data_IF_162164209119
#
_entry.id   IF_162164209119
#
_cell.length_a   1.000
_cell.length_b   1.000
_cell.length_c   1.000
_cell.angle_alpha   90.00
_cell.angle_beta   90.00
_cell.angle_gamma   90.00
#
_symmetry.space_group_name_H-M   'P 1'
#
loop_
_entity.id
_entity.type
_entity.pdbx_description
1 polymer ?
#
# COMPACT_ATOMS: atom_id res chain seq x y z
N UNK A 1 -3.98 -16.62 -0.47
CA UNK A 1 -2.82 -16.00 -1.56
C UNK A 1 -3.15 -15.29 -2.52
N UNK A 2 -2.44 -14.84 -3.11
CA UNK A 2 -2.09 -13.69 -4.03
C UNK A 2 -2.46 -14.26 -5.13
N UNK A 3 -3.26 -13.99 -5.99
CA UNK A 3 -3.55 -14.57 -7.53
C UNK A 3 -3.02 -13.46 -8.90
N UNK A 4 -3.03 -12.21 -8.58
CA UNK A 4 -2.25 -10.66 -9.41
C UNK A 4 -1.98 -9.61 -8.77
N UNK A 5 -1.31 -8.47 -9.22
CA UNK A 5 -1.09 -7.47 -8.34
C UNK A 5 -0.94 -6.62 -9.51
N UNK A 6 -1.79 -5.53 -9.69
CA UNK A 6 -2.24 -4.54 -11.15
C UNK A 6 -1.56 -3.01 -10.19
N UNK A 7 -1.06 -2.36 -10.77
CA UNK A 7 -0.29 -1.07 -10.51
C UNK A 7 -0.10 0.04 -11.99
N UNK A 8 -0.81 0.78 -11.19
CA UNK A 8 -0.39 2.21 -11.97
C UNK A 8 -0.05 3.26 -11.48
N UNK A 9 0.90 4.28 -12.38
CA UNK A 9 1.65 5.37 -12.03
C UNK A 9 2.16 5.16 -10.49
N UNK A 10 2.78 3.63 -10.22
CA UNK A 10 3.39 3.04 -9.04
C UNK A 10 5.21 3.25 -9.23
N UNK A 11 5.67 4.08 -8.57
CA UNK A 11 7.22 3.62 -8.71
C UNK A 11 7.83 4.06 -10.25
N UNK A 12 8.34 2.74 -10.28
CA UNK A 12 8.83 2.81 -11.93
C UNK A 12 7.67 2.71 -13.26
N UNK A 13 6.18 1.73 -12.24
CA UNK A 13 5.36 1.55 -12.68
C UNK A 13 4.49 2.57 -13.65
N UNK A 14 4.00 2.47 -14.77
CA UNK A 14 3.18 3.22 -15.23
C UNK A 14 1.85 2.54 -15.32
N UNK A 15 1.39 1.46 -16.04
CA UNK A 15 0.78 0.24 -15.97
C UNK A 15 1.16 -0.95 -16.18
N UNK A 16 1.31 -1.99 -15.13
CA UNK A 16 1.89 -3.46 -14.93
C UNK A 16 0.22 -4.12 -14.24
N UNK A 17 0.36 -5.68 -14.84
CA UNK A 17 0.13 -6.39 -13.85
C UNK A 17 0.51 -7.78 -13.70
N UNK A 18 0.92 -7.98 -12.75
CA UNK A 18 1.44 -9.41 -12.65
C UNK A 18 0.67 -10.18 -12.01
N UNK A 19 0.84 -10.93 -12.74
CA UNK A 19 -0.20 -12.77 -13.06
C UNK A 19 0.42 -13.76 -12.66
N UNK A 20 0.10 -14.10 -11.11
CA UNK A 20 0.82 -14.78 -10.33
C UNK A 20 -0.31 -16.49 -10.20
N UNK A 21 -1.02 -16.44 -11.22
CA UNK A 21 -1.85 -17.39 -11.67
C UNK A 21 -1.16 -18.78 -12.48
N UNK A 22 -0.86 -20.03 -12.15
CA UNK A 22 -0.91 -20.88 -12.85
C UNK A 22 -2.07 -21.30 -13.85
N UNK A 23 -1.59 -22.76 -14.42
CA UNK A 23 -2.27 -23.15 -15.74
C UNK A 23 -3.91 -23.04 -15.61
N UNK A 24 -4.02 -23.37 -13.90
CA UNK A 24 -5.35 -23.71 -13.67
C UNK A 24 -5.81 -22.76 -12.78
N UNK A 25 -5.83 -21.17 -13.36
CA UNK A 25 -6.44 -20.06 -12.46
C UNK A 25 -6.08 -20.58 -10.74
N UNK A 26 -5.21 -21.16 -10.17
CA UNK A 26 -4.64 -21.49 -9.22
C UNK A 26 -3.63 -20.94 -8.51
N UNK A 27 -3.52 -19.72 -7.53
CA UNK A 27 -2.29 -18.70 -7.19
C UNK A 27 -0.78 -19.89 -7.09
N UNK A 28 0.22 -19.18 -7.86
CA UNK A 28 1.79 -20.44 -7.52
C UNK A 28 1.80 -20.04 -6.34
N UNK A 29 2.48 -20.90 -5.59
CA UNK A 29 3.04 -21.33 -4.34
C UNK A 29 4.14 -20.35 -4.49
N UNK A 30 5.05 -20.71 -5.47
CA UNK A 30 6.40 -19.80 -5.32
C UNK A 30 6.24 -18.85 -6.56
N UNK A 31 7.27 -18.02 -6.88
CA UNK A 31 7.48 -16.93 -7.72
C UNK A 31 9.10 -16.31 -7.82
N UNK A 32 9.53 -16.42 -8.65
CA UNK A 32 10.60 -15.68 -8.56
C UNK A 32 10.55 -14.96 -9.87
N UNK A 33 11.30 -13.51 -9.45
CA UNK A 33 11.32 -12.18 -10.52
C UNK A 33 12.89 -11.94 -10.49
N UNK A 34 13.28 -12.19 -11.40
CA UNK A 34 14.93 -11.74 -11.95
C UNK A 34 14.40 -10.76 -13.02
N UNK A 35 15.50 -9.89 -13.20
CA UNK A 35 15.63 -9.24 -13.98
C UNK A 35 17.02 -8.01 -14.33
N UNK A 36 17.36 -7.23 -14.99
CA UNK A 36 18.11 -6.65 -14.76
C UNK A 36 17.55 -5.39 -13.74
N UNK A 37 19.04 -4.84 -13.27
CA UNK A 37 19.19 -3.29 -12.75
C UNK A 37 18.45 -2.45 -12.81
N UNK A 38 17.32 -2.13 -11.91
CA UNK A 38 16.81 -0.97 -12.38
C UNK A 38 15.27 -1.18 -13.26
N UNK A 39 15.35 -2.45 -13.03
CA UNK A 39 13.83 -3.39 -13.85
C UNK A 39 12.43 -3.15 -13.20
N UNK A 40 12.70 -2.42 -12.05
CA UNK A 40 11.35 -2.42 -10.70
C UNK A 40 11.45 -3.74 -9.55
N UNK A 41 11.92 -4.63 -9.80
CA UNK A 41 11.81 -5.59 -9.22
C UNK A 41 11.79 -5.48 -7.54
N UNK A 42 12.46 -4.62 -7.20
CA UNK A 42 12.32 -4.27 -5.80
C UNK A 42 11.35 -3.19 -5.54
N UNK A 43 10.32 -2.69 -6.70
CA UNK A 43 9.62 -1.69 -6.13
C UNK A 43 8.08 -2.63 -6.81
N UNK A 44 8.13 -3.62 -6.79
CA UNK A 44 7.13 -4.97 -6.56
C UNK A 44 6.85 -5.17 -5.47
N UNK A 45 8.03 -5.69 -4.90
CA UNK A 45 8.41 -5.63 -3.32
C UNK A 45 7.73 -4.94 -2.65
N UNK A 46 8.48 -3.49 -2.80
CA UNK A 46 7.83 -2.24 -1.96
C UNK A 46 6.23 -2.17 -1.74
N UNK A 47 5.66 -3.18 -3.19
CA UNK A 47 3.68 -2.54 -2.83
C UNK A 47 3.44 -3.45 -1.67
N UNK A 48 3.72 -4.06 -1.10
CA UNK A 48 3.81 -4.68 0.29
C UNK A 48 3.78 -4.01 1.75
N UNK A 49 4.83 -3.47 1.34
CA UNK A 49 5.59 -2.47 2.70
C UNK A 49 4.48 -1.00 2.18
N UNK A 50 4.34 -0.59 1.03
CA UNK A 50 3.26 0.77 0.98
C UNK A 50 1.85 0.17 1.71
N UNK A 51 1.54 -0.79 1.81
CA UNK A 51 -0.39 -1.21 1.70
C UNK A 51 0.24 -1.47 3.21
N UNK A 52 1.25 -2.22 4.32
CA UNK A 52 1.49 -2.23 5.35
C UNK A 52 1.46 -0.70 6.28
N UNK A 53 2.64 -0.01 5.63
CA UNK A 53 2.66 1.54 6.21
C UNK A 53 1.14 1.79 6.08
N UNK A 54 0.37 1.70 4.80
CA UNK A 54 -0.72 2.29 5.13
C UNK A 54 -2.11 2.12 6.18
N UNK A 55 -2.16 0.49 6.46
CA UNK A 55 -2.93 0.02 7.40
C UNK A 55 -2.34 -0.06 8.47
N UNK A 56 -1.03 0.31 9.09
CA UNK A 56 -0.32 0.61 10.08
C UNK A 56 -1.12 2.23 10.52
N UNK A 57 -0.89 2.89 9.25
CA UNK A 57 -1.37 4.53 9.90
C UNK A 57 -2.50 4.53 10.41
N UNK A 58 -3.77 3.78 9.65
CA UNK A 58 -5.33 3.54 10.13
C UNK A 58 -4.86 2.82 11.59
N UNK A 59 -4.64 2.29 11.97
CA UNK A 59 -4.58 1.43 13.39
C UNK A 59 -4.34 2.55 14.32
N UNK A 60 -2.81 3.03 14.21
CA UNK A 60 -2.54 3.54 15.02
C UNK A 60 -2.65 4.91 15.22
N UNK A 61 -3.62 5.74 14.29
CA UNK A 61 -4.58 6.73 14.44
C UNK A 61 -5.58 6.16 15.62
N UNK A 62 -5.90 5.55 15.49
CA UNK A 62 -7.03 4.81 16.43
C UNK A 62 -6.63 4.75 17.75
N UNK A 63 -5.37 4.40 17.97
CA UNK A 63 -4.85 3.91 19.01
C UNK A 63 -3.93 5.62 19.76
N UNK A 64 -3.72 6.11 19.44
CA UNK A 64 -3.59 7.50 19.66
C UNK A 64 -4.93 8.07 19.75
N UNK A 65 -5.81 8.46 19.08
CA UNK A 65 -6.71 9.36 19.58
C UNK A 65 -7.37 8.45 21.20
N UNK A 66 -7.36 6.92 20.67
CA UNK A 66 -8.00 6.51 22.49
C UNK A 66 -6.80 7.43 23.41
N UNK A 67 -5.97 7.03 23.39
CA UNK A 67 -4.87 7.56 23.97
C UNK A 67 -4.55 8.92 24.08
N UNK A 68 -5.32 9.75 23.06
CA UNK A 68 -5.27 11.11 23.64
C UNK A 68 -6.59 11.61 24.84
N UNK A 69 -7.87 10.51 24.36
CA UNK A 69 -8.94 11.13 25.00
C UNK A 69 -8.56 10.58 26.72
N UNK A 70 -7.43 9.57 26.60
CA UNK A 70 -7.12 9.36 28.29
C UNK A 70 -6.43 10.06 29.29
N UNK A 71 -5.07 10.43 28.32
CA UNK A 71 -4.36 11.40 28.81
C UNK A 71 -4.17 12.13 28.21
N UNK A 72 -5.19 13.43 28.29
CA UNK A 72 -4.91 15.21 27.36
C UNK A 72 -3.97 15.84 27.79
N UNK A 73 -3.66 15.64 29.19
CA UNK A 73 -3.00 16.20 30.05
C UNK A 73 -1.64 16.18 30.19
N UNK A 74 -1.08 15.24 29.90
CA UNK A 74 0.55 14.63 29.79
C UNK A 74 1.01 14.51 29.08
N UNK A 75 0.62 15.28 27.49
CA UNK A 75 1.51 14.64 26.10
C UNK A 75 1.94 16.11 26.29
N UNK A 76 3.24 15.56 25.90
CA UNK A 76 4.30 17.01 25.25
C UNK A 76 4.20 17.13 23.76
N UNK A 77 4.12 18.54 23.64
CA UNK A 77 4.24 18.68 22.09
C UNK A 77 4.93 18.35 21.04
N UNK A 78 6.26 17.61 21.89
CA UNK A 78 7.47 17.41 20.93
C UNK A 78 6.88 15.84 20.12
N UNK A 79 6.37 15.13 21.06
CA UNK A 79 6.16 13.55 21.32
C UNK A 79 4.94 14.00 20.38
N UNK A 80 3.56 14.90 20.01
CA UNK A 80 2.89 14.56 19.62
C UNK A 80 3.06 14.76 18.03
N UNK A 81 4.52 15.91 17.85
CA UNK A 81 4.74 16.00 16.36
C UNK A 81 5.31 15.06 15.85
N UNK A 82 6.10 14.21 17.03
CA UNK A 82 6.75 12.57 16.56
C UNK A 82 6.37 11.99 15.59
N UNK A 83 4.70 11.64 16.64
CA UNK A 83 3.52 10.66 16.00
C UNK A 83 2.76 11.20 14.73
N UNK A 84 2.73 12.42 15.33
CA UNK A 84 2.12 13.00 13.97
C UNK A 84 2.77 12.55 12.38
N UNK A 85 3.92 13.47 12.22
CA UNK A 85 5.25 12.98 11.54
C UNK A 85 5.20 11.45 11.03
N UNK A 86 5.34 10.51 11.54
CA UNK A 86 5.29 9.20 11.77
C UNK A 86 3.85 8.43 10.86
N UNK A 87 3.13 9.07 10.69
CA UNK A 87 1.22 9.15 10.65
C UNK A 87 1.22 9.91 9.25
N UNK A 88 2.19 10.51 8.68
CA UNK A 88 1.73 11.19 7.48
C UNK A 88 1.95 10.47 5.85
N UNK A 89 0.42 10.11 5.77
CA UNK A 89 -0.22 9.69 4.47
C UNK A 89 0.66 10.02 3.70
N UNK A 90 0.64 11.61 3.22
CA UNK A 90 1.20 12.60 2.06
C UNK A 90 2.60 11.71 1.98
N UNK A 91 3.79 11.26 3.10
CA UNK A 91 5.29 10.72 3.04
C UNK A 91 5.07 9.59 2.40
N UNK A 92 4.08 8.32 2.31
CA UNK A 92 3.76 7.42 1.86
C UNK A 92 3.31 7.46 0.79
N UNK A 93 2.52 8.28 0.28
CA UNK A 93 1.91 8.66 -1.21
C UNK A 93 3.04 8.81 -2.05
N UNK A 94 3.98 9.97 -1.30
CA UNK A 94 5.50 10.69 -2.08
C UNK A 94 6.18 9.59 -2.12
N UNK A 95 6.51 8.89 -1.20
CA UNK A 95 7.44 7.56 -1.50
C UNK A 95 7.11 6.54 -2.81
N UNK A 96 5.82 6.29 -3.10
CA UNK A 96 5.18 5.64 -3.97
C UNK A 96 4.68 5.78 -5.41
N UNK A 97 4.49 7.09 -5.64
CA UNK A 97 4.16 7.83 -6.65
C UNK A 97 5.46 7.81 -7.86
N UNK A 98 4.57 7.86 -9.38
CA UNK A 98 5.37 7.92 -10.44
C UNK A 98 6.00 9.44 -10.40
N UNK A 99 7.07 9.42 -10.37
CA UNK A 99 7.79 10.74 -10.29
C UNK A 99 7.24 11.86 -12.03
N UNK A 100 6.90 12.92 -11.67
CA UNK A 100 5.80 13.90 -12.90
C UNK A 100 4.69 13.30 -13.37
N UNK A 101 4.19 12.69 -12.49
CA UNK A 101 2.75 12.17 -13.17
C UNK A 101 1.51 12.83 -12.14
N UNK A 102 0.81 13.33 -12.65
CA UNK A 102 -0.31 14.20 -12.03
C UNK A 102 -1.63 12.69 -11.76
N UNK A 103 -1.50 12.13 -12.34
CA UNK A 103 -2.71 10.86 -12.62
C UNK A 103 -2.61 10.31 -11.23
N UNK A 104 -3.40 9.79 -10.69
CA UNK A 104 -4.19 8.42 -9.60
C UNK A 104 -3.27 7.70 -9.55
N UNK A 105 -2.69 7.23 -8.59
CA UNK A 105 -1.83 6.05 -8.37
C UNK A 105 -2.85 4.93 -8.22
N UNK A 106 -2.66 3.71 -8.39
CA UNK A 106 -3.26 2.63 -8.33
C UNK A 106 -2.64 1.29 -7.79
N UNK A 107 -3.14 1.08 -6.50
CA UNK A 107 -3.06 -0.66 -6.04
C UNK A 107 -4.02 -1.32 -6.17
N UNK A 108 -4.16 -2.45 -6.74
CA UNK A 108 -5.42 -3.37 -6.95
C UNK A 108 -4.63 -4.78 -6.92
N UNK A 109 -5.37 -5.66 -5.85
CA UNK A 109 -4.73 -7.38 -5.24
C UNK A 109 -5.63 -7.66 -5.48
N UNK A 110 -5.58 -8.84 -6.63
CA UNK A 110 -6.59 -10.03 -6.43
C UNK A 110 -6.20 -11.76 -5.51
N UNK A 111 -6.85 -11.67 -4.72
CA UNK A 111 -6.55 -12.61 -3.84
C UNK A 111 -7.72 -13.84 -3.56
N UNK A 112 -6.60 -14.91 -2.91
CA UNK A 112 -7.78 -16.20 -2.38
C UNK A 112 -7.78 -16.55 -1.08
N UNK A 113 -8.43 -16.22 -0.36
CA UNK A 113 -8.75 -16.70 0.92
C UNK A 113 -9.54 -17.79 0.97
N UNK A 114 -9.20 -19.42 1.80
CA UNK A 114 -10.43 -19.65 2.13
C UNK A 114 -11.07 -20.45 0.90
N UNK A 115 -10.21 -20.62 -0.36
CA UNK A 115 -11.13 -21.11 -1.54
C UNK A 115 -12.21 -19.74 -2.38
N UNK A 116 -12.13 -18.57 -1.51
CA UNK A 116 -13.02 -17.80 -2.16
C UNK A 116 -11.73 -16.73 -2.81
N UNK A 117 -12.64 -16.06 -3.94
CA UNK A 117 -11.53 -14.71 -4.38
C UNK A 117 -11.93 -13.42 -3.64
N UNK A 118 -11.05 -12.90 -3.24
CA UNK A 118 -11.36 -11.58 -3.12
C UNK A 118 -10.29 -10.28 -3.80
N UNK A 119 -10.92 -9.29 -3.61
CA UNK A 119 -10.10 -7.71 -4.63
C UNK A 119 -9.89 -6.62 -3.31
N UNK A 120 -8.67 -6.06 -3.55
CA UNK A 120 -8.49 -5.04 -2.65
C UNK A 120 -7.83 -4.05 -3.48
N UNK A 121 -8.47 -2.74 -3.59
CA UNK A 121 -8.32 -2.05 -4.61
C UNK A 121 -8.09 -0.59 -3.35
N UNK A 122 -7.13 -0.15 -3.86
CA UNK A 122 -6.72 1.58 -3.16
C UNK A 122 -6.26 2.57 -4.16
N UNK A 123 -7.00 3.51 -4.22
CA UNK A 123 -6.48 4.76 -5.17
C UNK A 123 -6.30 5.89 -4.26
N UNK A 124 -5.09 6.86 -5.03
CA UNK A 124 -4.39 7.78 -4.80
C UNK A 124 -4.25 8.74 -4.87
N UNK A 125 -4.24 10.25 -4.75
CA UNK A 125 -4.09 11.40 -5.69
C UNK A 125 -2.48 11.72 -5.19
N UNK A 126 -1.96 12.69 -4.88
CA UNK A 126 -0.80 13.50 -4.46
C UNK A 126 -1.07 13.78 -2.94
N UNK A 127 -2.11 14.05 -2.39
CA UNK A 127 -2.48 14.46 -0.90
C UNK A 127 -3.32 13.30 -0.38
N UNK A 128 -4.45 12.53 -0.38
CA UNK A 128 -5.59 11.56 0.12
C UNK A 128 -5.60 10.31 -0.73
N UNK A 129 -6.03 9.41 -0.02
CA UNK A 129 -6.41 8.37 -0.50
C UNK A 129 -8.47 8.46 -0.80
N UNK A 130 -8.54 8.71 -2.58
CA UNK A 130 -9.69 8.90 -3.28
C UNK A 130 -10.52 7.52 -2.77
N UNK A 131 -9.94 6.63 -3.59
CA UNK A 131 -10.61 5.76 -2.88
C UNK A 131 -10.29 4.44 -2.39
N UNK A 132 -10.95 3.41 -1.71
CA UNK A 132 -10.78 2.07 -0.87
C UNK A 132 -11.88 1.12 -0.99
N UNK A 133 -11.10 -0.05 -1.24
CA UNK A 133 -12.39 -0.80 -2.07
C UNK A 133 -11.65 -2.34 -1.58
N UNK A 134 -12.60 -3.08 -1.02
CA UNK A 134 -12.84 -4.51 -0.18
C UNK A 134 -13.33 -5.33 -0.68
N UNK A 135 -13.32 -6.19 -1.73
CA UNK A 135 -14.81 -7.53 -1.89
C UNK A 135 -14.20 -8.80 -1.81
#
# INVERSE_FOLDING_TARGET
MIQYIKLKNYKSYNDITFDFRGKNNAPKKLIIVYGANGSGKSSLIQVFNTLDDLFSTMQVKKIIADYLERNSDKLDNEAMNKIRSSLDIKRIINDCRTFNVTANTLIEIGFELDSKSGLYNIEFNDENIVHERLE
#
